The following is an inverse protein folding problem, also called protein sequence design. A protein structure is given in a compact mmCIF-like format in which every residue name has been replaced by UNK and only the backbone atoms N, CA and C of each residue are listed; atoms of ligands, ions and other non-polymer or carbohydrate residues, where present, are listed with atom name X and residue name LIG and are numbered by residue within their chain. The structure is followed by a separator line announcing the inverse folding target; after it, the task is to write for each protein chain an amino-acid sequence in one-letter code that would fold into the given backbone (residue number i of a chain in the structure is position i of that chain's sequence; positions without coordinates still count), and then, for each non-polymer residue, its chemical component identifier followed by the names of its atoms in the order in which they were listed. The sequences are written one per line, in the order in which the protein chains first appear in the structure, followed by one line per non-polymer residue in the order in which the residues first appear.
data_IF_210801577619
#
_entry.id   IF_210801577619
#
_cell.length_a   1.000
_cell.length_b   1.000
_cell.length_c   1.000
_cell.angle_alpha   90.00
_cell.angle_beta   90.00
_cell.angle_gamma   90.00
#
_symmetry.space_group_name_H-M   'P 1'
#
loop_
_entity.id
_entity.type
_entity.pdbx_description
1 polymer ?
#
# COMPACT_ATOMS: atom_id res chain seq x y z
N UNK A 1 10.28 -7.85 44.16
CA UNK A 1 9.59 -6.61 43.38
C UNK A 1 10.50 -6.59 42.08
N UNK A 2 9.55 -6.82 41.43
CA UNK A 2 10.06 -6.68 40.02
C UNK A 2 9.46 -5.46 39.53
N UNK A 3 11.03 -4.94 39.35
CA UNK A 3 11.61 -3.59 38.64
C UNK A 3 11.26 -4.27 37.56
N UNK A 4 9.88 -3.43 36.28
CA UNK A 4 10.20 -3.04 35.27
C UNK A 4 11.35 -1.40 34.95
N UNK A 5 12.63 -2.03 35.32
CA UNK A 5 13.70 -1.00 34.97
C UNK A 5 13.27 -0.43 34.11
N UNK A 6 12.85 0.86 34.05
CA UNK A 6 12.59 1.86 32.64
C UNK A 6 13.72 1.83 31.80
N UNK A 7 13.56 0.55 30.67
CA UNK A 7 13.73 1.18 29.16
C UNK A 7 13.26 2.07 28.66
N UNK A 8 12.87 3.10 28.93
CA UNK A 8 12.72 4.14 28.07
C UNK A 8 12.54 4.10 26.51
N UNK A 9 12.01 4.30 25.61
CA UNK A 9 12.86 4.23 24.08
C UNK A 9 13.89 5.29 23.96
N UNK A 10 13.56 6.95 24.77
CA UNK A 10 14.26 7.77 24.17
C UNK A 10 15.68 7.40 24.93
N UNK A 11 15.99 6.61 25.70
CA UNK A 11 17.30 6.19 26.53
C UNK A 11 18.31 5.17 25.83
N UNK A 12 18.13 5.04 24.86
CA UNK A 12 19.31 4.80 23.73
C UNK A 12 18.94 5.83 22.20
N UNK A 13 18.12 7.10 22.88
CA UNK A 13 18.09 7.99 21.34
C UNK A 13 19.42 9.18 21.75
N UNK A 14 20.46 8.91 22.11
CA UNK A 14 21.56 10.25 22.45
C UNK A 14 21.20 11.09 21.44
N UNK A 15 22.08 12.57 22.03
CA UNK A 15 21.67 13.48 20.69
C UNK A 15 22.75 13.51 19.70
N UNK A 16 24.02 12.63 19.27
CA UNK A 16 24.62 12.39 18.05
C UNK A 16 23.49 11.60 17.26
N UNK A 17 22.88 10.49 17.95
CA UNK A 17 21.85 9.74 16.69
C UNK A 17 20.71 10.73 16.40
N UNK A 18 20.24 11.35 17.56
CA UNK A 18 19.38 11.95 16.29
C UNK A 18 19.87 13.14 15.58
N UNK A 19 21.23 13.53 15.59
CA UNK A 19 22.06 14.16 14.81
C UNK A 19 21.94 13.80 13.33
N UNK A 20 22.61 12.16 13.89
CA UNK A 20 22.95 11.76 12.63
C UNK A 20 21.39 10.99 11.62
N UNK A 21 20.65 10.53 12.60
CA UNK A 21 19.34 10.39 12.01
C UNK A 21 18.96 11.32 11.32
N UNK A 22 18.54 12.68 11.55
CA UNK A 22 18.72 14.09 10.98
C UNK A 22 19.17 13.93 9.73
N UNK A 23 20.83 14.00 9.72
CA UNK A 23 21.60 14.07 8.17
C UNK A 23 21.11 13.22 7.06
N UNK A 24 21.38 11.90 7.49
CA UNK A 24 20.70 11.02 6.76
C UNK A 24 19.01 11.48 6.06
N UNK A 25 18.41 11.75 7.08
CA UNK A 25 17.03 12.18 6.41
C UNK A 25 17.18 13.66 5.24
N UNK A 26 18.21 14.25 5.75
CA UNK A 26 18.42 15.49 4.77
C UNK A 26 18.86 14.54 3.19
N UNK A 27 19.92 14.27 3.70
CA UNK A 27 21.03 13.42 1.96
C UNK A 27 19.86 12.42 1.65
N UNK A 28 18.86 11.74 2.48
CA UNK A 28 18.21 11.21 1.42
C UNK A 28 16.93 11.86 0.83
N UNK A 29 16.55 13.02 1.39
CA UNK A 29 15.75 14.02 0.74
C UNK A 29 14.95 13.83 -0.46
N UNK A 30 15.66 13.29 -1.23
CA UNK A 30 15.58 13.45 -2.98
C UNK A 30 15.63 11.77 -3.51
N UNK A 31 15.83 10.93 -2.87
CA UNK A 31 15.68 9.83 -2.85
C UNK A 31 14.32 9.47 -3.25
N UNK A 32 14.22 8.55 -4.17
CA UNK A 32 12.90 8.02 -4.48
C UNK A 32 12.35 7.02 -4.17
N UNK A 33 10.91 6.49 -3.29
CA UNK A 33 10.47 5.13 -3.11
C UNK A 33 10.37 4.39 -4.62
N UNK A 34 10.67 3.40 -4.13
CA UNK A 34 11.25 2.26 -2.94
C UNK A 34 12.37 2.59 -2.30
N UNK A 35 13.52 3.02 -3.20
CA UNK A 35 14.70 3.18 -3.46
C UNK A 35 15.30 4.02 -2.05
N UNK A 36 14.24 4.97 -1.31
CA UNK A 36 14.57 6.15 -0.26
C UNK A 36 15.32 5.46 1.25
N UNK A 37 16.86 5.75 1.20
CA UNK A 37 17.52 5.38 2.12
C UNK A 37 17.10 5.28 3.61
N UNK A 38 16.67 6.63 3.81
CA UNK A 38 16.27 6.53 5.07
C UNK A 38 15.53 5.92 6.02
N UNK A 39 13.92 6.20 4.94
CA UNK A 39 12.40 5.33 4.64
C UNK A 39 12.52 3.96 5.05
N UNK A 40 13.75 3.17 3.99
CA UNK A 40 13.51 2.04 4.56
C UNK A 40 14.63 1.52 5.65
N UNK A 41 15.41 2.20 6.05
CA UNK A 41 15.88 2.37 7.62
C UNK A 41 14.95 2.23 9.07
N UNK A 42 14.35 3.44 9.06
CA UNK A 42 12.92 3.63 9.76
C UNK A 42 11.91 2.38 9.55
N UNK A 43 11.76 1.89 8.60
CA UNK A 43 10.66 0.69 8.35
C UNK A 43 10.94 -0.28 8.62
N UNK A 44 12.70 -0.46 8.28
CA UNK A 44 13.47 -1.62 9.25
C UNK A 44 12.99 -1.95 11.02
N UNK A 45 13.61 -0.52 10.73
CA UNK A 45 13.15 -0.56 12.87
C UNK A 45 12.29 -1.17 13.12
N UNK A 46 10.91 -0.51 12.50
CA UNK A 46 10.07 -0.48 12.82
C UNK A 46 9.43 -1.97 12.93
N UNK A 47 9.69 -2.72 11.80
CA UNK A 47 9.70 -4.06 11.74
C UNK A 47 10.20 -4.61 12.75
N UNK A 48 11.62 -4.92 13.24
CA UNK A 48 12.32 -5.27 14.23
C UNK A 48 11.48 -4.68 16.02
N UNK A 49 11.02 -3.79 16.13
CA UNK A 49 10.38 -3.61 16.96
C UNK A 49 9.23 -4.23 17.15
N UNK A 50 8.83 -4.15 16.08
CA UNK A 50 7.31 -5.50 16.18
C UNK A 50 8.03 -6.63 16.64
N UNK A 51 8.89 -7.62 16.19
CA UNK A 51 9.41 -8.62 16.89
C UNK A 51 10.44 -8.73 18.00
N UNK A 52 10.67 -7.40 18.72
CA UNK A 52 11.42 -7.45 19.79
C UNK A 52 11.19 -6.06 20.20
N UNK A 53 10.75 -6.29 21.45
CA UNK A 53 9.93 -4.53 21.67
C UNK A 53 11.64 -4.29 22.31
N UNK A 54 12.21 -5.19 22.74
CA UNK A 54 13.42 -4.69 23.80
C UNK A 54 14.52 -4.50 23.41
N UNK A 55 15.25 -3.81 22.06
CA UNK A 55 16.28 -3.86 22.04
C UNK A 55 16.71 -2.36 21.48
N UNK A 56 18.24 -1.88 21.76
CA UNK A 56 19.04 -0.85 21.63
C UNK A 56 18.54 -0.49 19.77
N UNK A 57 17.93 0.58 19.56
CA UNK A 57 17.38 1.26 18.28
C UNK A 57 18.57 1.96 17.53
N UNK A 58 19.62 2.85 18.31
CA UNK A 58 20.79 3.13 17.61
C UNK A 58 21.72 2.00 17.24
N UNK A 59 21.80 1.27 17.91
CA UNK A 59 22.90 0.11 17.89
C UNK A 59 22.46 -0.19 16.41
N UNK A 60 21.10 -1.02 16.27
CA UNK A 60 20.11 -1.62 15.38
C UNK A 60 20.19 -0.85 13.98
N UNK A 61 19.64 0.30 14.49
CA UNK A 61 19.91 1.27 12.79
C UNK A 61 21.08 1.49 12.19
N UNK A 62 21.99 1.52 12.74
CA UNK A 62 23.36 1.45 12.02
C UNK A 62 23.59 0.24 11.55
N UNK A 63 23.43 -1.18 11.79
CA UNK A 63 23.41 -2.03 11.06
C UNK A 63 22.49 -2.60 9.98
N UNK A 64 21.86 -1.91 9.92
CA UNK A 64 20.19 -1.28 8.58
C UNK A 64 21.35 -1.22 7.23
N UNK A 65 21.58 -2.45 6.99
CA UNK A 65 22.33 -2.04 5.25
C UNK A 65 21.07 -2.72 4.59
N UNK A 66 20.67 -2.34 3.31
CA UNK A 66 20.25 -3.02 2.54
C UNK A 66 18.37 -4.05 2.58
N UNK A 67 18.48 -4.45 3.34
CA UNK A 67 16.93 -5.53 3.86
C UNK A 67 16.22 -4.76 4.51
N UNK A 68 15.32 -4.82 4.08
CA UNK A 68 14.25 -3.55 4.99
C UNK A 68 13.08 -4.26 4.85
N UNK A 69 12.81 -5.13 4.17
CA UNK A 69 11.26 -5.82 4.27
C UNK A 69 11.64 -7.31 4.72
N UNK A 70 10.85 -8.43 4.88
CA UNK A 70 11.14 -9.53 4.85
C UNK A 70 11.02 -10.11 3.71
N UNK A 71 11.63 -11.64 3.47
CA UNK A 71 11.79 -11.61 1.88
C UNK A 71 10.35 -12.23 1.93
N UNK A 72 9.94 -12.15 0.70
CA UNK A 72 8.77 -12.59 -0.30
C UNK A 72 8.41 -13.96 -0.27
N UNK A 73 7.51 -14.81 -0.16
CA UNK A 73 7.32 -16.25 -0.73
C UNK A 73 6.89 -15.80 -2.17
N UNK A 74 6.70 -17.03 -3.13
CA UNK A 74 6.61 -17.20 -4.30
C UNK A 74 5.17 -16.60 -4.53
N UNK A 75 4.75 -15.73 -5.11
CA UNK A 75 3.12 -15.36 -5.72
C UNK A 75 2.98 -14.34 -4.71
N UNK A 76 3.85 -13.38 -3.60
CA UNK A 76 3.47 -12.48 -2.71
C UNK A 76 3.97 -11.26 -2.94
N UNK A 77 3.16 -10.15 -3.17
CA UNK A 77 3.82 -8.86 -3.53
C UNK A 77 3.86 -7.51 -2.15
N UNK A 78 4.53 -6.54 -2.82
CA UNK A 78 4.38 -5.82 -1.52
C UNK A 78 3.16 -4.43 -2.55
N UNK A 79 2.41 -4.20 -1.48
CA UNK A 79 1.41 -3.00 -2.16
C UNK A 79 1.26 -2.46 -1.09
N UNK A 80 1.42 -1.26 -1.38
CA UNK A 80 1.04 0.18 -0.55
C UNK A 80 -0.33 0.49 0.13
N UNK A 81 -0.33 0.07 1.31
CA UNK A 81 -2.06 0.52 2.20
C UNK A 81 -1.89 1.94 2.51
N UNK A 82 -3.42 2.92 2.49
CA UNK A 82 -3.19 3.78 2.97
C UNK A 82 -4.78 3.92 3.93
N UNK A 83 -5.24 4.24 5.23
CA UNK A 83 -6.55 4.85 5.45
C UNK A 83 -6.14 6.44 4.80
N UNK A 84 -7.69 6.41 4.15
CA UNK A 84 -8.25 7.34 3.99
C UNK A 84 -9.43 7.78 4.46
N UNK A 85 -9.57 8.99 5.12
CA UNK A 85 -10.34 10.02 6.23
C UNK A 85 -10.80 10.87 5.56
N UNK A 86 -12.00 11.76 6.24
CA UNK A 86 -12.33 13.01 5.60
C UNK A 86 -11.47 14.00 5.62
N UNK A 87 -10.17 13.69 7.19
CA UNK A 87 -9.38 14.93 7.55
C UNK A 87 -8.02 14.41 6.92
N UNK A 88 -7.76 13.42 6.04
CA UNK A 88 -6.30 12.89 5.76
C UNK A 88 -6.08 11.88 5.37
N UNK A 89 -5.08 11.45 4.98
CA UNK A 89 -4.54 10.16 4.18
C UNK A 89 -3.28 9.82 5.72
N UNK A 90 -3.58 8.13 5.90
CA UNK A 90 -2.53 7.88 6.90
C UNK A 90 -1.96 6.65 6.39
N UNK A 91 -0.47 6.64 6.26
CA UNK A 91 0.11 5.61 5.51
C UNK A 91 -0.10 4.07 6.33
N UNK A 92 -0.12 2.95 6.03
CA UNK A 92 -0.44 1.68 6.56
C UNK A 92 1.11 1.06 6.42
N UNK A 93 1.31 -0.01 7.66
CA UNK A 93 2.00 -0.89 7.28
C UNK A 93 2.37 -1.67 6.22
N UNK A 94 3.58 -1.92 5.31
CA UNK A 94 3.70 -2.59 4.12
C UNK A 94 3.21 -3.85 4.72
N UNK A 95 2.69 -4.81 4.21
CA UNK A 95 2.10 -6.33 4.80
C UNK A 95 2.50 -7.11 3.11
N UNK A 96 2.68 -8.28 3.21
CA UNK A 96 3.15 -8.92 1.85
C UNK A 96 1.67 -9.66 1.82
N UNK A 97 0.96 -9.58 0.26
CA UNK A 97 -0.30 -9.68 -0.30
C UNK A 97 -0.08 -10.60 -1.23
N UNK A 98 -1.08 -11.88 -1.41
CA UNK A 98 -0.77 -13.06 -2.13
C UNK A 98 -1.35 -12.03 -3.49
N UNK A 99 -0.25 -12.28 -4.72
CA UNK A 99 -0.71 -11.24 -5.98
C UNK A 99 -2.08 -12.40 -6.62
N UNK A 100 -2.29 -11.15 -7.66
CA UNK A 100 -3.91 -11.53 -8.35
C UNK A 100 -3.32 -11.65 -9.62
N UNK A 101 -4.62 -11.25 -11.02
CA UNK A 101 -4.06 -12.04 -12.37
C UNK A 101 -3.90 -10.41 -13.03
N UNK A 102 -3.80 -9.47 -11.85
CA UNK A 102 -3.39 -8.06 -12.40
C UNK A 102 -2.16 -7.43 -11.81
N UNK A 103 -2.04 -8.29 -10.90
CA UNK A 103 -0.45 -7.93 -9.86
C UNK A 103 0.45 -8.76 -10.52
N UNK A 104 0.33 -10.01 -11.00
CA UNK A 104 1.38 -10.79 -11.61
C UNK A 104 1.92 -10.31 -12.99
N UNK A 105 1.55 -9.57 -13.60
CA UNK A 105 1.54 -8.76 -14.89
C UNK A 105 2.81 -7.87 -14.69
N UNK A 106 4.14 -7.78 -14.05
CA UNK A 106 5.01 -7.13 -13.68
C UNK A 106 5.59 -5.96 -14.64
N UNK A 107 5.83 -6.56 -16.07
CA UNK A 107 6.59 -6.07 -17.35
C UNK A 107 5.46 -5.32 -18.09
N UNK A 108 3.91 -5.60 -17.20
CA UNK A 108 2.97 -4.48 -18.74
C UNK A 108 2.48 -3.38 -17.54
N UNK A 109 2.23 -3.88 -16.30
CA UNK A 109 1.69 -2.60 -15.38
C UNK A 109 2.93 -2.25 -14.12
N UNK A 110 4.00 -2.20 -13.96
CA UNK A 110 5.51 -2.20 -13.56
C UNK A 110 5.28 -2.66 -12.26
N UNK A 111 6.11 -2.30 -10.86
CA UNK A 111 6.08 -2.90 -10.06
C UNK A 111 5.02 -2.80 -9.29
N UNK A 112 3.92 -3.70 -8.52
CA UNK A 112 2.82 -3.39 -7.22
C UNK A 112 3.43 -1.81 -5.92
N UNK A 113 4.67 -2.55 -5.98
CA UNK A 113 4.87 -1.60 -4.92
C UNK A 113 4.97 0.24 -5.13
N UNK A 114 5.43 0.13 -6.62
CA UNK A 114 5.47 1.33 -6.80
C UNK A 114 4.07 2.12 -7.53
N UNK A 115 3.91 1.50 -8.63
CA UNK A 115 2.12 1.78 -9.39
C UNK A 115 0.70 0.98 -8.56
N UNK A 116 0.74 0.62 -7.78
CA UNK A 116 -0.41 0.19 -6.82
C UNK A 116 -0.58 0.46 -5.74
N UNK A 117 -1.61 1.34 -5.61
CA UNK A 117 -2.52 1.49 -3.65
C UNK A 117 -3.30 1.34 -3.65
N UNK A 118 -3.42 0.23 -1.91
CA UNK A 118 -4.59 0.03 -1.92
C UNK A 118 -5.20 1.35 -0.74
N UNK A 119 -6.30 1.45 -0.83
CA UNK A 119 -7.12 3.08 -0.44
C UNK A 119 -7.85 1.94 0.89
N UNK A 120 -7.72 2.54 1.92
CA UNK A 120 -9.23 1.74 2.66
C UNK A 120 -9.94 3.35 3.24
N UNK A 121 -11.04 3.18 3.39
CA UNK A 121 -11.66 4.70 3.80
C UNK A 121 -11.88 3.99 5.38
N UNK A 122 -12.00 4.93 5.69
CA UNK A 122 -12.16 4.75 7.66
C UNK A 122 -12.90 6.43 8.05
N UNK A 123 -13.64 6.22 9.19
CA UNK A 123 -13.91 7.41 9.71
C UNK A 123 -12.82 8.03 10.75
N UNK A 124 -12.73 8.76 11.13
CA UNK A 124 -11.56 9.93 11.83
C UNK A 124 -11.54 8.80 13.05
N UNK A 125 -12.27 8.30 13.46
CA UNK A 125 -11.53 7.95 15.08
C UNK A 125 -11.14 5.76 13.86
N UNK A 126 -10.89 6.09 12.47
CA UNK A 126 -10.49 4.54 11.98
C UNK A 126 -11.10 3.78 11.99
N UNK A 127 -12.47 4.13 12.86
CA UNK A 127 -13.72 3.44 12.00
C UNK A 127 -13.85 2.79 11.17
N UNK A 128 -14.47 1.45 10.36
CA UNK A 128 -15.35 1.77 9.22
C UNK A 128 -15.88 2.31 8.96
N UNK A 129 -16.36 3.10 8.09
CA UNK A 129 -17.24 4.07 7.56
C UNK A 129 -18.77 3.39 7.79
N UNK A 130 -19.55 4.32 8.46
CA UNK A 130 -21.14 4.31 8.62
C UNK A 130 -21.72 4.75 8.00
N UNK A 131 -23.26 4.05 7.97
CA UNK A 131 -23.86 4.71 6.87
C UNK A 131 -24.38 6.29 7.08
N UNK A 132 -24.65 6.57 8.16
CA UNK A 132 -25.01 7.90 8.58
C UNK A 132 -23.62 9.18 7.81
N UNK A 133 -22.66 8.73 7.49
CA UNK A 133 -21.33 9.49 7.33
C UNK A 133 -21.14 9.14 5.56
N UNK A 134 -22.02 8.59 5.06
CA UNK A 134 -22.02 8.54 3.47
C UNK A 134 -22.45 9.69 3.08
N UNK A 135 -23.19 10.67 3.36
CA UNK A 135 -23.39 11.79 2.97
C UNK A 135 -22.11 12.87 2.42
N UNK A 136 -21.22 12.73 3.91
CA UNK A 136 -19.95 13.32 3.90
C UNK A 136 -19.24 13.18 3.07
N UNK A 137 -19.34 11.53 2.64
CA UNK A 137 -18.16 10.98 1.71
C UNK A 137 -18.69 11.07 0.69
N UNK A 138 -19.70 11.50 -0.08
CA UNK A 138 -20.22 11.27 -1.28
C UNK A 138 -19.80 12.14 -2.30
N UNK A 139 -19.08 13.67 -1.82
CA UNK A 139 -18.46 14.47 -2.71
C UNK A 139 -16.87 14.29 -2.85
N UNK A 140 -16.67 14.06 -1.80
CA UNK A 140 -15.27 13.59 -1.73
C UNK A 140 -14.82 12.09 -2.50
N UNK A 141 -15.56 11.21 -2.60
CA UNK A 141 -15.55 10.04 -2.95
C UNK A 141 -15.74 10.41 -4.78
N UNK A 142 -16.92 10.74 -4.82
CA UNK A 142 -16.89 11.53 -6.18
C UNK A 142 -15.89 12.08 -6.90
N UNK A 143 -14.76 12.94 -6.31
CA UNK A 143 -13.79 13.57 -6.64
C UNK A 143 -12.57 12.59 -6.76
N UNK A 144 -12.26 12.04 -5.80
CA UNK A 144 -11.33 10.36 -6.02
C UNK A 144 -11.24 10.04 -6.96
N UNK A 145 -12.99 9.04 -7.11
CA UNK A 145 -13.07 8.44 -7.59
C UNK A 145 -12.95 8.40 -9.33
N UNK A 146 -13.72 9.62 -9.91
CA UNK A 146 -14.24 9.84 -11.08
C UNK A 146 -13.13 11.18 -11.47
N UNK A 147 -12.63 11.60 -10.77
CA UNK A 147 -12.24 13.29 -11.39
C UNK A 147 -10.50 13.42 -11.15
N UNK A 148 -10.14 13.49 -10.11
CA UNK A 148 -8.89 14.18 -9.50
C UNK A 148 -7.81 12.81 -9.17
N UNK A 149 -8.18 11.65 -8.78
CA UNK A 149 -7.76 10.36 -8.23
C UNK A 149 -7.05 10.95 -6.68
N UNK A 150 -5.37 10.07 -6.55
CA UNK A 150 -5.29 10.30 -5.35
C UNK A 150 -3.56 10.77 -5.92
N UNK A 151 -2.76 12.33 -4.83
CA UNK A 151 -2.07 12.54 -4.73
C UNK A 151 -1.31 11.70 -3.24
N UNK A 152 -0.11 10.51 -3.82
CA UNK A 152 0.37 10.38 -2.57
C UNK A 152 1.87 10.83 -2.42
N UNK A 153 2.79 11.29 -2.12
CA UNK A 153 4.25 12.13 -2.38
C UNK A 153 3.95 12.66 -3.83
N UNK A 154 4.57 12.45 -4.34
CA UNK A 154 4.51 12.67 -6.11
C UNK A 154 4.37 11.45 -7.23
N UNK A 155 3.25 10.93 -6.35
CA UNK A 155 2.58 9.94 -7.61
C UNK A 155 0.94 10.24 -7.78
N UNK A 156 0.43 10.39 -8.56
CA UNK A 156 -0.95 10.36 -8.67
C UNK A 156 -1.47 9.01 -9.63
N UNK A 157 -2.51 8.78 -8.05
CA UNK A 157 -3.08 7.23 -8.68
C UNK A 157 -4.60 7.21 -8.68
N UNK A 158 -4.75 7.12 -9.96
CA UNK A 158 -6.20 7.08 -10.13
C UNK A 158 -7.43 5.79 -9.88
N UNK A 159 -8.21 5.71 -9.63
CA UNK A 159 -9.18 4.55 -9.52
C UNK A 159 -9.24 3.65 -10.26
N UNK A 160 -8.98 2.57 -10.17
CA UNK A 160 -8.26 1.18 -10.59
C UNK A 160 -9.67 -0.07 -10.82
N UNK A 161 -9.91 -0.76 -9.95
CA UNK A 161 -11.33 -1.53 -9.11
C UNK A 161 -10.83 -1.89 -8.05
N UNK A 162 -11.82 -2.94 -7.78
CA UNK A 162 -11.71 -3.29 -6.29
C UNK A 162 -12.31 -5.04 -6.61
N UNK A 163 -11.84 -5.92 -5.58
CA UNK A 163 -12.41 -7.07 -5.60
C UNK A 163 -13.69 -7.48 -4.67
N UNK A 164 -14.22 -8.48 -4.67
CA UNK A 164 -15.54 -8.52 -3.84
C UNK A 164 -15.21 -8.69 -1.99
N UNK A 165 -14.01 -9.11 -1.93
CA UNK A 165 -13.69 -8.88 -0.18
C UNK A 165 -12.46 -7.18 0.60
N UNK A 166 -12.50 -6.41 -1.16
CA UNK A 166 -11.92 -4.94 -0.59
C UNK A 166 -13.30 -4.66 -1.04
N UNK A 167 -14.49 -4.27 -1.50
CA UNK A 167 -15.44 -3.63 -1.30
C UNK A 167 -16.08 -4.03 0.24
N UNK A 168 -16.45 -5.11 0.87
CA UNK A 168 -16.56 -5.42 2.14
C UNK A 168 -15.65 -4.77 3.20
N UNK A 169 -14.59 -4.63 3.05
CA UNK A 169 -13.14 -3.54 3.73
C UNK A 169 -13.67 -2.26 3.47
N UNK A 170 -14.26 -1.87 2.69
CA UNK A 170 -14.53 -0.51 1.93
C UNK A 170 -13.13 -0.10 1.63
N UNK A 171 -12.18 -0.89 0.42
CA UNK A 171 -11.36 -0.86 0.75
C UNK A 171 -10.92 -0.95 -1.33
N UNK A 172 -10.43 0.07 -2.24
CA UNK A 172 -10.29 0.27 -3.18
C UNK A 172 -9.27 0.16 -3.80
N UNK A 173 -8.86 -0.26 -5.07
CA UNK A 173 -7.39 -0.46 -5.42
C UNK A 173 -7.23 0.88 -6.44
N UNK A 174 -6.16 1.33 -6.41
CA UNK A 174 -5.72 2.79 -7.23
C UNK A 174 -4.12 2.62 -7.95
N UNK A 175 -4.27 2.91 -9.20
CA UNK A 175 -3.36 2.87 -9.88
C UNK A 175 -2.46 4.03 -10.04
N UNK A 176 -1.16 4.14 -10.17
CA UNK A 176 -0.43 5.21 -10.71
C UNK A 176 0.43 4.90 -12.23
N UNK A 177 -0.09 5.58 -13.38
CA UNK A 177 0.35 5.06 -14.50
C UNK A 177 2.21 4.39 -14.98
N UNK A 178 2.36 3.89 -15.54
CA UNK A 178 3.64 3.31 -16.04
C UNK A 178 3.21 3.08 -17.57
N UNK A 179 4.44 3.75 -18.32
CA UNK A 179 4.89 3.84 -19.30
C UNK A 179 3.17 4.34 -20.22
N UNK A 180 2.48 3.55 -20.91
CA UNK A 180 1.47 3.74 -21.44
C UNK A 180 0.16 3.17 -21.29
N UNK A 181 0.59 2.76 -19.89
CA UNK A 181 -0.84 1.56 -19.17
C UNK A 181 -1.03 2.99 -18.06
N UNK A 182 -2.75 3.08 -18.41
CA UNK A 182 -3.25 3.67 -17.48
C UNK A 182 -4.09 2.94 -16.56
N UNK A 183 -5.45 3.43 -15.34
CA UNK A 183 -6.13 3.14 -14.97
C UNK A 183 -7.25 1.76 -15.73
N UNK A 184 -7.69 3.34 -17.00
CA UNK A 184 -8.44 2.66 -17.81
C UNK A 184 -7.86 1.82 -19.14
N UNK A 185 -6.88 1.37 -19.14
CA UNK A 185 -6.26 0.40 -20.08
C UNK A 185 -6.00 -0.99 -19.08
N UNK A 186 -5.60 -0.84 -18.36
CA UNK A 186 -5.94 -2.20 -17.52
C UNK A 186 -7.39 -2.62 -17.34
N UNK A 187 -8.52 -1.70 -17.46
CA UNK A 187 -9.93 -1.80 -17.28
C UNK A 187 -10.31 -2.61 -18.16
N UNK A 188 -9.87 -2.34 -19.56
CA UNK A 188 -9.94 -2.65 -21.11
C UNK A 188 -9.47 -4.16 -21.46
N UNK A 189 -8.07 -4.15 -20.70
CA UNK A 189 -7.46 -5.42 -21.15
C UNK A 189 -8.43 -6.93 -19.68
N UNK A 190 -8.41 -6.31 -18.84
CA UNK A 190 -8.81 -7.63 -17.80
C UNK A 190 -10.11 -8.14 -18.66
N UNK A 191 -10.62 -8.30 -19.92
CA UNK A 191 -11.31 -9.03 -20.64
C UNK A 191 -12.48 -7.72 -21.38
N UNK A 192 -13.76 -8.81 -22.33
CA UNK A 192 -14.44 -8.12 -23.23
C UNK A 192 -15.70 -7.92 -22.21
N UNK A 193 -16.32 -6.94 -21.21
CA UNK A 193 -17.13 -7.34 -20.26
C UNK A 193 -18.69 -6.18 -21.36
N UNK A 194 -18.69 -5.91 -22.39
CA UNK A 194 -19.46 -5.14 -22.98
C UNK A 194 -21.05 -5.96 -23.46
N UNK A 195 -21.40 -7.08 -22.84
CA UNK A 195 -22.57 -8.28 -23.24
C UNK A 195 -23.07 -7.83 -22.08
N UNK A 196 -22.61 -7.52 -21.12
CA UNK A 196 -23.12 -7.54 -19.45
C UNK A 196 -24.07 -6.15 -19.63
N UNK A 197 -25.42 -6.03 -19.73
CA UNK A 197 -25.96 -5.06 -19.47
C UNK A 197 -26.27 -4.39 -18.07
N UNK A 198 -25.92 -5.38 -16.67
CA UNK A 198 -26.02 -4.98 -15.62
C UNK A 198 -24.38 -4.58 -15.47
N UNK A 199 -24.94 -2.88 -14.82
CA UNK A 199 -23.23 -2.50 -14.16
C UNK A 199 -22.87 -3.20 -13.34
N UNK A 200 -23.63 -3.57 -12.29
CA UNK A 200 -22.78 -4.27 -10.96
C UNK A 200 -22.61 -5.86 -11.61
N UNK A 201 -22.96 -6.31 -12.21
CA UNK A 201 -22.32 -7.86 -12.44
C UNK A 201 -21.66 -7.49 -13.49
N UNK A 202 -21.12 -6.32 -14.07
CA UNK A 202 -20.33 -5.98 -15.17
C UNK A 202 -19.03 -5.79 -14.24
N UNK A 203 -19.01 -5.12 -13.17
CA UNK A 203 -18.01 -4.86 -12.37
C UNK A 203 -17.85 -6.57 -11.27
N UNK A 204 -18.36 -7.08 -10.77
CA UNK A 204 -18.38 -7.82 -10.33
C UNK A 204 -17.53 -9.07 -11.08
N UNK A 205 -18.07 -8.96 -12.28
CA UNK A 205 -16.67 -10.23 -13.33
C UNK A 205 -15.55 -9.80 -13.11
N UNK A 206 -15.24 -8.44 -14.07
CA UNK A 206 -14.20 -7.30 -13.58
C UNK A 206 -13.65 -7.84 -12.23
N UNK A 207 -14.21 -7.45 -10.88
CA UNK A 207 -13.27 -7.90 -9.89
C UNK A 207 -12.71 -9.19 -9.62
N UNK A 208 -12.95 -10.49 -10.20
CA UNK A 208 -12.72 -11.58 -10.22
C UNK A 208 -10.99 -11.51 -10.40
N UNK A 209 -10.48 -10.54 -11.67
CA UNK A 209 -9.20 -10.42 -11.85
C UNK A 209 -8.51 -10.30 -10.72
N UNK A 210 -8.85 -9.49 -9.53
CA UNK A 210 -8.28 -8.66 -8.33
C UNK A 210 -8.16 -10.11 -7.21
N UNK A 211 -8.86 -10.82 -7.37
CA UNK A 211 -8.96 -11.98 -5.91
C UNK A 211 -7.71 -12.81 -6.03
N UNK A 212 -7.37 -12.58 -4.64
CA UNK A 212 -5.57 -13.63 -4.30
C UNK A 212 -6.11 -14.87 -4.74
N UNK A 213 -5.02 -15.69 -5.40
CA UNK A 213 -5.02 -16.35 -6.71
C UNK A 213 -3.37 -17.29 -6.43
N UNK A 214 -3.21 -18.36 -6.67
CA UNK A 214 -1.93 -18.49 -6.97
C UNK A 214 -1.98 -19.41 -8.51
N UNK A 215 -0.90 -19.33 -9.52
CA UNK A 215 -0.77 -19.60 -10.55
C UNK A 215 -0.97 -21.16 -10.49
N UNK A 216 -2.00 -21.60 -10.99
CA UNK A 216 -1.89 -23.25 -11.46
C UNK A 216 -0.78 -23.52 -12.47
N UNK A 217 -1.66 -24.12 -13.67
CA UNK A 217 -1.35 -24.53 -14.58
C UNK A 217 -1.81 -23.65 -15.70
N UNK A 218 -0.77 -23.55 -16.65
CA UNK A 218 -1.06 -22.65 -17.82
C UNK A 218 -1.45 -24.00 -18.61
N UNK A 219 -3.06 -23.83 -19.04
CA UNK A 219 -3.56 -24.79 -20.64
C UNK A 219 -3.33 -24.36 -21.59
N UNK A 220 -2.45 -24.71 -22.35
CA UNK A 220 -2.61 -23.91 -24.23
C UNK A 220 -3.83 -24.63 -24.70
N UNK A 221 -4.11 -23.43 -24.87
CA UNK A 221 -5.44 -23.77 -25.89
C UNK A 221 -5.45 -25.13 -27.44
N UNK A 222 -6.29 -25.44 -27.21
CA UNK A 222 -6.33 -26.61 -28.44
C UNK A 222 -6.63 -26.46 -30.09
#
# INVERSE_FOLDING_TARGET
MVLSLGYHIKDGLDGEFMHYVGREARQSQWDRYPAHRFYKKVIAIYHLAKKNRFFNIAKEYHLIHGQWLPPLQPSYDYVPRIYLTPYGIYPRTLKPIRGNRVLRQYKRFGSPMQHFCRVILRDCDLSPIQSDAIEAWQSQLKAILLNDGLIIGQHHFEFLLFSNSQLRDCSLCFYHSFESWTAEGIRQWLGKFNHEKSVGTRIARMAQCFTSTIKGILVSEI
#
